data_IF_459690405696
#
_entry.id   IF_459690405696
#
_cell.length_a   1.000
_cell.length_b   1.000
_cell.length_c   1.000
_cell.angle_alpha   90.00
_cell.angle_beta   90.00
_cell.angle_gamma   90.00
#
_symmetry.space_group_name_H-M   'P 1'
#
loop_
_entity.id
_entity.type
_entity.pdbx_description
1 polymer ?
#
# COMPACT_ATOMS: atom_id res chain seq x y z
N UNK A 1 -1.16 12.13 -10.49
CA UNK A 1 -1.32 13.18 -9.72
C UNK A 1 -2.60 13.42 -9.79
N UNK A 2 -3.03 13.72 -8.66
CA UNK A 2 -4.07 13.93 -7.76
C UNK A 2 -4.10 15.31 -6.85
N UNK A 3 -4.83 16.04 -6.92
CA UNK A 3 -4.34 17.66 -6.11
C UNK A 3 -5.67 17.70 -4.83
N UNK A 4 -5.64 17.49 -3.60
CA UNK A 4 -6.04 18.06 -2.73
C UNK A 4 -5.87 19.04 -2.25
N UNK A 5 -6.45 20.39 -1.96
CA UNK A 5 -6.40 21.52 -1.48
C UNK A 5 -4.73 21.99 -1.71
N UNK A 6 -3.67 21.72 -0.49
CA UNK A 6 -2.60 22.03 -0.35
C UNK A 6 -1.53 20.43 -0.76
N UNK A 7 -2.65 19.43 -0.94
CA UNK A 7 -1.54 18.08 -0.63
C UNK A 7 -1.74 17.73 -2.77
N UNK A 8 -0.34 17.13 -2.96
CA UNK A 8 -0.25 16.36 -3.83
C UNK A 8 0.15 14.93 -3.98
N UNK A 9 -0.94 14.17 -4.59
CA UNK A 9 -1.08 12.75 -3.94
C UNK A 9 -0.54 12.24 -5.10
N UNK A 10 0.53 10.69 -5.36
CA UNK A 10 0.67 10.45 -6.26
C UNK A 10 -0.19 9.14 -6.23
N UNK A 11 -0.76 8.49 -7.15
CA UNK A 11 -1.35 7.14 -7.51
C UNK A 11 -0.25 6.69 -8.06
N UNK A 12 -0.01 5.40 -7.50
CA UNK A 12 0.68 3.86 -7.51
C UNK A 12 -0.27 2.83 -7.98
N UNK A 13 0.17 1.93 -8.98
CA UNK A 13 -0.06 0.87 -8.94
C UNK A 13 0.54 -0.34 -8.73
N UNK A 14 -0.38 -1.21 -7.28
CA UNK A 14 0.02 -1.85 -6.96
C UNK A 14 -0.84 -3.71 -7.04
N UNK A 15 -0.95 -3.71 -7.43
CA UNK A 15 -1.50 -5.23 -8.32
C UNK A 15 -1.03 -6.27 -7.36
N UNK A 16 -1.35 -7.03 -7.15
CA UNK A 16 -1.04 -8.20 -6.11
C UNK A 16 -2.55 -8.75 -5.63
N UNK A 17 -2.95 -8.03 -4.58
CA UNK A 17 -4.55 -8.53 -4.37
C UNK A 17 -5.39 -8.47 -4.69
N UNK A 18 -5.38 -7.40 -5.74
CA UNK A 18 -6.65 -7.05 -6.92
C UNK A 18 -5.61 -6.35 -8.22
N UNK A 19 -6.00 -6.92 -9.55
CA UNK A 19 -5.44 -6.46 -10.85
C UNK A 19 -5.29 -4.96 -11.07
N UNK A 20 -6.23 -4.24 -10.50
CA UNK A 20 -6.73 -2.45 -10.34
C UNK A 20 -6.43 -2.13 -9.36
N UNK A 21 -5.91 -2.56 -7.89
CA UNK A 21 -5.26 -2.16 -6.64
C UNK A 21 -4.39 -0.92 -6.86
N UNK A 22 -4.40 -0.16 -6.20
CA UNK A 22 -3.33 1.06 -6.17
C UNK A 22 -3.11 1.59 -4.82
N UNK A 23 -1.85 1.82 -4.71
CA UNK A 23 -1.37 2.71 -3.40
C UNK A 23 -1.66 4.42 -3.62
N UNK A 24 -1.85 5.10 -2.49
CA UNK A 24 -1.63 6.38 -2.60
C UNK A 24 -0.23 7.01 -2.06
N UNK A 25 0.53 7.81 -2.38
CA UNK A 25 1.66 8.53 -1.95
C UNK A 25 1.73 9.74 -1.70
N UNK A 26 1.57 10.38 -0.73
CA UNK A 26 1.90 12.15 -0.40
C UNK A 26 3.56 12.03 0.25
N UNK A 27 4.05 12.45 -0.96
CA UNK A 27 5.50 12.85 -0.49
C UNK A 27 5.59 13.87 0.04
N UNK A 28 4.91 15.18 0.45
CA UNK A 28 5.20 16.11 1.38
C UNK A 28 4.96 15.50 3.09
N UNK A 29 4.48 14.79 3.09
CA UNK A 29 4.17 14.22 4.72
C UNK A 29 4.89 12.66 4.51
N UNK A 30 5.76 11.87 3.68
CA UNK A 30 6.42 10.82 3.70
C UNK A 30 5.79 9.74 3.81
N UNK A 31 4.09 9.70 3.71
CA UNK A 31 2.85 8.73 4.26
C UNK A 31 2.26 8.44 2.89
N UNK A 32 2.14 7.16 2.91
CA UNK A 32 1.72 6.02 1.88
C UNK A 32 0.76 5.04 2.14
N UNK A 33 -0.50 5.68 1.75
CA UNK A 33 -1.48 4.65 1.79
C UNK A 33 -1.87 3.59 0.97
N UNK A 34 -2.12 2.30 1.38
CA UNK A 34 -1.49 1.13 0.53
C UNK A 34 -2.29 0.28 0.56
N UNK A 35 -3.32 0.35 1.15
CA UNK A 35 -4.48 -0.52 0.89
C UNK A 35 -4.23 -2.45 1.38
N UNK A 36 -4.66 -3.19 0.67
CA UNK A 36 -4.74 -4.34 0.89
C UNK A 36 -3.38 -5.20 0.46
N UNK A 37 -2.84 -4.55 -0.43
CA UNK A 37 -1.46 -5.47 -1.40
C UNK A 37 -0.65 -6.04 -0.29
N UNK A 38 -0.41 -4.56 0.48
CA UNK A 38 1.28 -5.59 1.74
C UNK A 38 0.62 -6.43 2.92
N UNK A 39 -1.16 -6.46 2.61
CA UNK A 39 -1.30 -6.99 3.98
C UNK A 39 -2.17 -6.26 4.50
N UNK A 40 -2.85 -7.37 5.89
CA UNK A 40 -3.34 -7.21 6.70
C UNK A 40 -2.66 -7.06 8.07
N UNK A 41 -3.17 -5.95 8.90
CA UNK A 41 -2.79 -5.99 10.37
C UNK A 41 -3.72 -6.68 11.11
N UNK A 42 -3.69 -7.80 11.62
CA UNK A 42 -5.10 -8.32 12.33
C UNK A 42 -5.37 -8.15 13.56
N UNK A 43 -3.88 -7.79 14.65
CA UNK A 43 -3.56 -8.08 16.04
C UNK A 43 -2.17 -7.25 16.15
N UNK A 44 -2.31 -6.99 17.08
CA UNK A 44 -0.67 -5.64 17.71
C UNK A 44 0.46 -6.35 16.61
N UNK A 45 0.81 -7.55 16.79
CA UNK A 45 2.17 -8.57 16.31
C UNK A 45 2.12 -9.14 14.81
N UNK A 46 0.27 -9.22 14.12
CA UNK A 46 0.10 -10.44 13.45
C UNK A 46 0.36 -9.33 11.79
N UNK A 47 1.56 -9.49 10.98
CA UNK A 47 1.10 -9.17 9.16
C UNK A 47 0.88 -10.14 8.82
N UNK A 48 0.17 -10.41 8.11
CA UNK A 48 -0.31 -11.65 7.04
C UNK A 48 -0.50 -11.22 5.42
N UNK A 49 -0.41 -11.58 4.72
CA UNK A 49 -0.19 -11.12 3.49
C UNK A 49 -1.97 -11.64 2.96
N UNK A 50 -2.66 -10.49 2.29
CA UNK A 50 -4.03 -10.95 2.02
C UNK A 50 -4.69 -11.40 0.61
N UNK A 51 -3.95 -12.68 0.67
CA UNK A 51 -3.81 -13.53 -0.69
C UNK A 51 -5.75 -14.30 -0.71
N UNK A 52 -6.99 -13.39 -0.09
CA UNK A 52 -8.11 -14.10 -0.23
C UNK A 52 -8.64 -13.65 -1.42
N UNK A 53 -8.10 -13.16 -2.62
CA UNK A 53 -8.83 -12.65 -3.69
C UNK A 53 -8.53 -13.98 -4.95
N UNK A 54 -9.64 -14.14 -5.59
CA UNK A 54 -9.54 -15.00 -6.94
C UNK A 54 -8.58 -14.72 -7.71
N UNK A 55 -8.02 -13.24 -7.93
CA UNK A 55 -7.45 -12.82 -8.93
C UNK A 55 -5.88 -12.26 -8.35
N UNK A 56 -5.62 -13.01 -6.95
CA UNK A 56 -4.60 -13.31 -6.42
C UNK A 56 -3.36 -13.52 -7.27
N UNK A 57 -2.49 -12.42 -7.27
CA UNK A 57 -0.83 -12.77 -8.23
C UNK A 57 0.46 -12.99 -7.52
N UNK A 58 0.70 -13.23 -6.80
CA UNK A 58 2.53 -13.50 -6.30
C UNK A 58 3.15 -12.37 -6.87
N UNK A 59 3.54 -12.70 -8.06
CA UNK A 59 4.40 -12.04 -9.41
C UNK A 59 4.12 -10.75 -9.08
N UNK A 60 2.44 -10.15 -9.33
CA UNK A 60 2.56 -8.41 -9.51
C UNK A 60 2.81 -8.29 -7.24
N UNK A 61 2.18 -9.14 -6.84
CA UNK A 61 2.30 -8.73 -5.02
C UNK A 61 3.23 -8.30 -5.04
N UNK A 62 4.98 -8.83 -5.39
CA UNK A 62 6.19 -8.91 -5.05
C UNK A 62 6.89 -8.07 -5.84
N UNK A 63 5.96 -7.16 -7.09
CA UNK A 63 6.40 -6.18 -7.52
C UNK A 63 6.41 -4.75 -7.12
N UNK A 64 4.86 -5.25 -6.42
CA UNK A 64 4.48 -3.88 -5.93
C UNK A 64 5.16 -3.50 -4.48
N UNK A 65 5.23 -4.37 -4.02
CA UNK A 65 5.99 -4.60 -2.73
C UNK A 65 7.59 -3.76 -2.76
N UNK A 66 8.42 -4.44 -3.78
CA UNK A 66 9.59 -3.34 -4.24
C UNK A 66 9.34 -2.44 -4.15
N UNK A 67 8.06 -2.30 -5.04
CA UNK A 67 7.57 -0.62 -5.73
C UNK A 67 7.50 0.41 -4.17
N UNK A 68 6.82 -0.02 -3.53
CA UNK A 68 6.28 0.45 -2.25
C UNK A 68 7.68 0.22 -1.17
N UNK A 69 8.61 -0.27 -0.70
CA UNK A 69 9.85 -0.93 -0.34
C UNK A 69 11.06 0.57 -0.14
N UNK A 70 10.94 1.13 -1.91
CA UNK A 70 11.64 1.99 -2.16
C UNK A 70 11.15 3.07 -2.00
N UNK A 71 10.13 3.80 -1.60
CA UNK A 71 9.19 4.68 -1.12
C UNK A 71 10.26 5.57 0.17
N UNK A 72 10.54 6.57 0.02
CA UNK A 72 10.61 7.04 1.18
C UNK A 72 9.94 7.62 1.99
N UNK A 73 9.68 6.87 3.07
CA UNK A 73 8.32 6.69 4.30
C UNK A 73 8.79 7.11 5.66
N UNK A 74 7.79 8.11 6.03
CA UNK A 74 8.05 8.12 7.50
C UNK A 74 6.83 7.04 8.30
N UNK A 75 5.48 6.93 7.34
CA UNK A 75 5.02 6.52 7.92
C UNK A 75 3.84 5.75 6.78
N UNK A 76 3.53 4.34 7.24
CA UNK A 76 2.58 3.21 6.25
C UNK A 76 1.53 2.89 6.87
N UNK A 77 0.35 3.68 5.89
CA UNK A 77 -1.14 3.36 6.56
C UNK A 77 -1.79 2.17 5.61
N UNK A 78 -1.95 1.19 6.31
CA UNK A 78 -2.42 0.01 6.38
C UNK A 78 -3.93 0.13 6.15
N UNK A 79 -4.96 -0.15 4.71
CA UNK A 79 -5.93 -0.89 5.45
C UNK A 79 -7.26 -1.21 6.47
N UNK A 80 -6.36 -2.31 6.91
CA UNK A 80 -6.78 -3.04 8.05
C UNK A 80 -6.04 -2.72 9.25
N UNK A 81 -6.56 -1.74 10.10
CA UNK A 81 -5.89 -1.72 11.34
C UNK A 81 -4.54 -1.41 11.56
N UNK A 82 -3.79 -0.76 10.67
CA UNK A 82 -2.48 -0.48 11.00
C UNK A 82 -1.82 0.96 10.07
N UNK A 83 -1.15 1.72 11.37
CA UNK A 83 0.20 2.59 10.89
C UNK A 83 1.08 2.40 11.33
N UNK A 84 2.46 1.80 10.00
CA UNK A 84 3.75 1.18 11.02
C UNK A 84 4.86 2.72 10.55
N UNK A 85 5.51 2.58 11.10
CA UNK A 85 6.50 4.09 11.24
C UNK A 85 8.28 2.86 11.41
#
# INVERSE_FOLDING_TARGET
MIRITLLSLEIIKTPGHMPDHIAVYDKKNKTAFVGDTPGIHWFTDLYVCNSNSPYWSEKDYLESIKKLKSLDLDFLCIAHFGVLT
#
